data_IF_023040200440
#
_entry.id   IF_023040200440
#
_cell.length_a   1.000
_cell.length_b   1.000
_cell.length_c   1.000
_cell.angle_alpha   90.00
_cell.angle_beta   90.00
_cell.angle_gamma   90.00
#
_symmetry.space_group_name_H-M   'P 1'
#
loop_
_entity.id
_entity.type
_entity.pdbx_description
1 polymer ?
#
# COMPACT_ATOMS: atom_id res chain seq x y z
N UNK A 1 8.72 -26.85 -5.62
CA UNK A 1 8.79 -25.96 -6.44
C UNK A 1 9.71 -26.16 -6.95
N UNK A 2 11.38 -25.97 -7.10
CA UNK A 2 12.42 -26.28 -8.15
C UNK A 2 12.55 -27.43 -8.64
N UNK A 3 12.19 -28.59 -7.68
CA UNK A 3 12.35 -30.30 -8.58
C UNK A 3 11.01 -30.65 -9.39
N UNK A 4 10.32 -29.53 -9.27
CA UNK A 4 9.26 -29.63 -9.94
C UNK A 4 8.91 -29.22 -11.49
N UNK A 5 9.79 -28.41 -11.58
CA UNK A 5 10.19 -27.29 -12.62
C UNK A 5 11.37 -28.39 -13.55
N UNK A 6 12.08 -28.92 -12.71
CA UNK A 6 13.63 -30.16 -13.37
C UNK A 6 12.53 -31.25 -13.69
N UNK A 7 11.95 -31.55 -13.22
CA UNK A 7 10.68 -32.67 -13.28
C UNK A 7 10.18 -32.78 -15.10
N UNK A 8 9.32 -31.52 -14.69
CA UNK A 8 8.96 -31.05 -16.30
C UNK A 8 9.88 -30.89 -17.25
N UNK A 9 10.79 -30.96 -17.67
CA UNK A 9 12.22 -30.62 -18.37
C UNK A 9 13.04 -29.48 -18.12
N UNK A 10 12.27 -28.52 -17.38
CA UNK A 10 12.95 -26.91 -17.33
C UNK A 10 14.28 -27.18 -16.99
N UNK A 11 15.26 -26.06 -17.51
CA UNK A 11 16.49 -25.63 -17.10
C UNK A 11 16.77 -24.67 -16.06
N UNK A 12 17.31 -24.87 -14.81
CA UNK A 12 17.32 -23.97 -13.61
C UNK A 12 18.76 -23.42 -13.40
N UNK A 13 19.18 -22.29 -13.91
CA UNK A 13 20.50 -22.05 -13.77
C UNK A 13 20.35 -21.16 -12.54
N UNK A 14 21.64 -20.85 -11.73
CA UNK A 14 21.89 -20.26 -10.22
C UNK A 14 23.27 -19.27 -10.72
N UNK A 15 22.68 -18.39 -11.31
CA UNK A 15 24.16 -17.21 -11.77
C UNK A 15 24.33 -16.37 -10.35
N UNK A 16 23.48 -15.80 -9.36
CA UNK A 16 23.23 -15.34 -7.83
C UNK A 16 22.99 -16.00 -7.17
N UNK A 17 23.27 -15.52 -5.33
CA UNK A 17 22.42 -15.80 -4.35
C UNK A 17 21.20 -15.75 -4.42
N UNK A 18 20.50 -16.54 -4.29
CA UNK A 18 18.73 -16.37 -4.42
C UNK A 18 18.48 -15.83 -5.78
N UNK A 19 19.14 -16.15 -6.74
CA UNK A 19 18.40 -15.18 -8.56
C UNK A 19 18.89 -16.77 -9.31
N UNK A 20 17.82 -17.15 -9.82
CA UNK A 20 17.11 -18.33 -10.77
C UNK A 20 16.75 -17.96 -11.81
N UNK A 21 17.21 -18.50 -12.88
CA UNK A 21 16.98 -18.43 -14.40
C UNK A 21 16.28 -19.78 -14.59
N UNK A 22 14.68 -19.44 -15.21
CA UNK A 22 14.84 -21.10 -15.28
C UNK A 22 14.18 -20.81 -16.94
N UNK A 23 14.67 -21.59 -18.10
CA UNK A 23 14.61 -21.90 -19.48
C UNK A 23 14.38 -22.98 -19.74
N UNK A 24 13.43 -23.11 -21.04
CA UNK A 24 13.42 -24.07 -21.66
C UNK A 24 11.82 -24.86 -21.06
N UNK A 25 11.09 -25.51 -22.38
CA UNK A 25 9.85 -25.68 -22.34
C UNK A 25 8.63 -24.46 -21.78
N UNK A 26 9.29 -23.44 -21.46
CA UNK A 26 8.36 -22.27 -20.99
C UNK A 26 8.30 -21.42 -22.33
N UNK A 27 7.04 -20.96 -22.54
CA UNK A 27 7.14 -19.84 -23.69
C UNK A 27 7.73 -18.53 -23.67
N UNK A 28 8.22 -18.32 -22.21
CA UNK A 28 9.17 -16.80 -22.02
C UNK A 28 10.29 -17.23 -21.29
N UNK A 29 11.24 -16.73 -21.42
CA UNK A 29 12.38 -16.88 -20.21
C UNK A 29 12.10 -16.49 -18.78
N UNK A 30 11.90 -17.33 -17.26
CA UNK A 30 11.71 -16.58 -16.35
C UNK A 30 12.75 -16.52 -15.38
N UNK A 31 12.94 -15.36 -14.43
CA UNK A 31 13.74 -15.31 -13.24
C UNK A 31 12.34 -15.90 -12.22
N UNK A 32 13.03 -16.46 -10.92
CA UNK A 32 12.35 -16.54 -9.67
C UNK A 32 13.93 -16.10 -8.79
N UNK A 33 13.10 -15.06 -8.00
CA UNK A 33 13.92 -14.46 -6.97
C UNK A 33 13.52 -14.82 -5.31
N UNK A 34 14.84 -15.10 -4.82
CA UNK A 34 14.56 -15.86 -3.46
C UNK A 34 14.95 -15.42 -2.41
N UNK A 35 14.08 -14.19 -1.84
CA UNK A 35 14.51 -13.15 -1.11
C UNK A 35 15.35 -13.58 0.11
N UNK A 36 15.10 -14.62 0.55
CA UNK A 36 15.69 -15.04 1.68
C UNK A 36 17.16 -15.32 2.19
N UNK A 37 17.55 -15.76 0.05
CA UNK A 37 18.81 -16.17 -0.49
C UNK A 37 19.90 -15.44 -1.24
N UNK A 38 18.96 -13.86 -1.01
CA UNK A 38 19.73 -12.85 -1.83
C UNK A 38 20.80 -12.50 -0.56
N UNK A 39 22.00 -11.36 -1.26
CA UNK A 39 23.15 -11.08 -0.48
C UNK A 39 22.90 -9.90 0.47
N UNK A 40 22.72 -10.01 1.55
CA UNK A 40 22.27 -8.56 2.60
C UNK A 40 22.70 -7.80 1.87
N UNK A 41 24.19 -7.58 1.53
CA UNK A 41 25.15 -6.58 1.22
C UNK A 41 23.99 -5.74 0.11
N UNK A 42 23.47 -6.37 -0.95
CA UNK A 42 23.96 -6.01 -2.30
C UNK A 42 22.37 -6.15 -2.13
N UNK A 43 21.37 -6.29 -2.07
CA UNK A 43 19.88 -6.51 -2.17
C UNK A 43 19.00 -6.26 -0.66
N UNK A 44 19.64 -5.23 0.06
CA UNK A 44 18.52 -5.08 0.65
C UNK A 44 16.95 -4.69 0.96
N UNK A 45 16.60 -4.17 -0.34
CA UNK A 45 15.23 -3.51 -0.86
C UNK A 45 14.39 -4.57 -0.94
N UNK A 46 14.83 -5.46 -1.72
CA UNK A 46 14.59 -6.97 -1.74
C UNK A 46 14.03 -7.88 -0.85
N UNK A 47 15.21 -7.51 0.43
CA UNK A 47 14.95 -9.03 1.56
C UNK A 47 13.81 -7.97 2.31
N UNK A 48 13.84 -6.62 2.43
CA UNK A 48 13.07 -5.53 3.43
C UNK A 48 11.49 -5.88 2.84
N UNK A 49 11.34 -6.45 2.04
CA UNK A 49 9.89 -7.02 1.25
C UNK A 49 9.44 -7.93 2.13
N UNK A 50 10.11 -8.62 2.91
CA UNK A 50 9.32 -10.10 3.18
C UNK A 50 8.62 -9.65 4.81
N UNK A 51 7.53 -10.13 4.45
CA UNK A 51 6.64 -10.50 5.95
C UNK A 51 7.33 -9.85 6.88
N UNK A 52 8.70 -10.50 6.99
CA UNK A 52 9.34 -10.84 8.44
C UNK A 52 11.03 -9.95 8.47
N UNK A 53 11.05 -9.05 7.59
CA UNK A 53 11.69 -8.78 7.31
C UNK A 53 12.89 -8.66 8.42
N UNK A 54 14.30 -8.30 8.08
CA UNK A 54 15.31 -8.29 9.59
C UNK A 54 15.90 -7.50 9.70
N UNK A 55 16.06 -6.90 10.94
CA UNK A 55 16.45 -5.25 11.58
C UNK A 55 17.42 -4.49 10.68
N UNK A 56 18.29 -5.95 10.86
CA UNK A 56 19.94 -5.70 10.04
C UNK A 56 19.39 -4.95 8.34
N UNK A 57 18.67 -5.65 7.41
CA UNK A 57 18.35 -5.41 6.17
C UNK A 57 17.70 -4.08 5.97
N UNK A 58 16.85 -3.82 6.91
CA UNK A 58 15.92 -2.62 7.21
C UNK A 58 17.14 -1.46 7.70
N UNK A 59 18.23 -1.51 8.61
CA UNK A 59 18.97 -0.44 8.91
C UNK A 59 19.51 -0.35 7.51
N UNK A 60 20.44 -1.13 6.47
CA UNK A 60 20.89 -1.30 5.35
C UNK A 60 20.58 -0.45 4.39
N UNK A 61 19.26 -0.72 3.87
CA UNK A 61 18.36 -0.33 3.43
C UNK A 61 18.11 1.49 3.41
N UNK A 62 17.76 1.94 5.18
CA UNK A 62 17.52 3.13 5.11
C UNK A 62 19.15 4.14 4.41
N UNK A 63 20.25 3.15 5.17
CA UNK A 63 21.08 3.95 4.69
C UNK A 63 21.51 3.94 3.41
N UNK A 64 21.28 3.01 2.33
CA UNK A 64 21.55 3.01 1.35
C UNK A 64 20.89 4.01 0.68
N UNK A 65 19.33 3.97 1.43
CA UNK A 65 18.31 5.20 0.64
C UNK A 65 19.07 6.50 0.59
N UNK A 66 19.53 6.70 1.97
CA UNK A 66 20.10 7.81 2.25
C UNK A 66 21.15 8.86 1.40
N UNK A 67 21.75 8.02 0.55
CA UNK A 67 23.01 7.88 -0.45
C UNK A 67 22.57 8.16 -1.22
N UNK A 68 21.06 7.89 -1.89
CA UNK A 68 20.45 8.43 -3.01
C UNK A 68 20.41 9.61 -3.52
N UNK A 69 21.16 10.51 -4.87
CA UNK A 69 21.05 11.35 -5.36
C UNK A 69 19.95 11.55 -6.50
N UNK A 70 19.53 10.83 -6.79
CA UNK A 70 18.55 11.33 -8.06
C UNK A 70 17.67 10.63 -7.30
N UNK A 71 16.33 11.92 -7.85
CA UNK A 71 14.93 11.66 -7.22
C UNK A 71 13.99 10.73 -7.59
N UNK A 72 14.60 9.89 -9.11
CA UNK A 72 13.86 8.58 -9.19
C UNK A 72 14.01 7.93 -8.56
N UNK A 73 15.42 7.97 -8.02
CA UNK A 73 16.15 6.54 -7.09
C UNK A 73 15.46 7.20 -5.67
N UNK A 74 15.64 8.04 -5.31
CA UNK A 74 14.37 8.06 -4.00
C UNK A 74 13.26 7.58 -4.14
N UNK A 75 12.23 8.51 -5.03
CA UNK A 75 11.06 7.57 -5.35
C UNK A 75 10.65 6.30 -5.42
N UNK A 76 11.61 5.40 -5.89
CA UNK A 76 11.77 4.35 -5.81
C UNK A 76 11.93 3.22 -4.60
N UNK A 77 13.12 3.99 -3.92
CA UNK A 77 13.50 3.37 -2.33
C UNK A 77 12.20 3.79 -1.47
N UNK A 78 11.09 5.18 -1.97
CA UNK A 78 10.10 5.26 -0.54
C UNK A 78 9.16 4.67 -1.13
N UNK A 79 8.37 3.75 -2.29
CA UNK A 79 7.87 3.03 -2.88
C UNK A 79 8.12 1.70 -2.07
N UNK A 80 9.24 1.27 -2.17
CA UNK A 80 9.69 0.23 -1.67
C UNK A 80 9.38 0.21 0.03
N UNK A 81 9.85 1.19 0.25
CA UNK A 81 9.62 1.39 2.36
C UNK A 81 8.50 1.60 2.62
N UNK A 82 7.18 2.19 2.00
CA UNK A 82 6.55 2.33 2.12
C UNK A 82 5.76 0.80 2.64
N UNK A 83 5.95 0.11 1.52
CA UNK A 83 5.30 -1.91 1.12
C UNK A 83 6.18 -2.23 2.73
N UNK A 84 7.42 -1.99 2.74
CA UNK A 84 7.73 -2.65 3.96
C UNK A 84 7.06 -1.99 5.33
N UNK A 85 7.02 -1.16 5.14
CA UNK A 85 6.38 -0.76 6.95
C UNK A 85 4.59 -1.74 6.83
N UNK A 86 3.67 -1.50 5.75
CA UNK A 86 3.14 -1.90 5.83
C UNK A 86 2.47 -2.97 5.90
N UNK A 87 3.63 -4.00 5.67
CA UNK A 87 4.00 -5.39 6.08
C UNK A 87 4.56 -5.77 7.36
N UNK A 88 5.56 -4.84 8.08
CA UNK A 88 6.64 -5.23 8.96
C UNK A 88 6.12 -3.84 10.33
N UNK A 89 5.36 -3.45 10.49
CA UNK A 89 5.06 -2.06 10.92
C UNK A 89 5.62 -1.76 12.60
N UNK A 90 5.33 -3.32 13.12
CA UNK A 90 6.10 -3.50 14.62
C UNK A 90 7.75 -3.27 14.47
N UNK A 91 7.93 -4.06 13.66
CA UNK A 91 9.41 -3.91 13.58
C UNK A 91 10.29 -2.33 13.80
N UNK A 92 9.48 -1.65 12.43
CA UNK A 92 9.59 -0.13 12.38
C UNK A 92 9.40 0.83 13.61
N UNK A 93 8.24 0.68 14.14
CA UNK A 93 7.92 1.27 15.32
C UNK A 93 9.18 1.03 16.65
N UNK A 94 9.68 -0.73 16.89
CA UNK A 94 10.70 -0.63 17.58
C UNK A 94 12.39 -0.08 16.87
N UNK A 95 12.29 0.00 15.60
CA UNK A 95 13.68 0.94 15.12
C UNK A 95 13.57 2.44 15.30
N UNK A 96 12.39 2.70 15.21
CA UNK A 96 12.11 4.47 15.45
C UNK A 96 12.61 4.70 17.06
N UNK A 97 12.00 3.50 18.09
CA UNK A 97 12.52 4.10 18.95
C UNK A 97 13.87 3.93 19.89
N UNK A 98 14.87 3.87 18.87
CA UNK A 98 16.46 3.63 19.06
C UNK A 98 17.00 4.70 18.21
N UNK A 99 17.70 5.69 19.11
CA UNK A 99 17.90 6.88 19.39
C UNK A 99 19.01 7.43 18.32
N UNK A 100 19.84 6.15 17.94
CA UNK A 100 21.09 6.02 17.30
C UNK A 100 20.27 6.29 15.83
N UNK A 101 19.35 6.12 15.75
CA UNK A 101 18.84 5.98 13.72
C UNK A 101 17.70 7.38 13.82
N UNK A 102 17.42 7.77 14.35
CA UNK A 102 16.26 8.75 14.11
C UNK A 102 16.41 10.08 13.55
N UNK A 103 17.58 10.18 13.32
CA UNK A 103 18.15 11.66 12.01
C UNK A 103 18.27 10.85 11.20
N UNK A 104 18.47 9.78 10.88
CA UNK A 104 18.37 9.12 9.22
C UNK A 104 16.87 8.92 8.83
N UNK A 105 16.01 8.59 9.88
CA UNK A 105 14.58 8.05 9.83
C UNK A 105 13.77 9.49 9.42
N UNK A 106 14.12 10.62 9.99
CA UNK A 106 13.41 11.75 9.57
C UNK A 106 13.00 12.41 8.67
N UNK A 107 14.07 12.45 7.64
CA UNK A 107 13.60 12.54 6.40
C UNK A 107 12.80 11.88 5.62
N UNK A 108 13.13 10.60 5.54
CA UNK A 108 12.83 9.38 4.70
C UNK A 108 10.96 8.83 5.39
N UNK A 109 10.67 9.17 6.84
CA UNK A 109 9.52 8.78 7.54
C UNK A 109 8.73 10.37 7.42
N UNK A 110 9.18 11.59 7.61
CA UNK A 110 8.23 12.57 7.81
C UNK A 110 7.26 13.12 6.93
N UNK A 111 8.14 12.71 5.36
CA UNK A 111 7.38 13.07 4.11
C UNK A 111 5.81 11.89 3.78
N UNK A 112 6.55 10.85 4.02
CA UNK A 112 5.75 9.43 3.48
C UNK A 112 4.63 9.53 4.90
N UNK A 113 4.55 9.77 6.09
CA UNK A 113 3.78 9.28 7.13
C UNK A 113 2.63 10.33 7.26
N UNK A 114 3.51 11.74 7.38
CA UNK A 114 2.64 12.83 7.03
C UNK A 114 1.78 13.01 6.25
N UNK A 115 1.72 12.76 4.98
CA UNK A 115 1.28 12.54 3.81
C UNK A 115 0.40 11.75 3.62
N UNK A 116 0.31 10.60 4.17
CA UNK A 116 -0.60 9.66 4.71
C UNK A 116 -1.35 9.90 5.80
N UNK A 117 -1.10 10.52 6.44
CA UNK A 117 -1.91 10.98 7.53
C UNK A 117 -2.78 11.74 7.36
N UNK A 118 -2.26 13.12 6.35
CA UNK A 118 -3.46 14.09 5.58
C UNK A 118 -3.94 13.29 4.51
N UNK A 119 -4.06 12.48 3.97
CA UNK A 119 -4.82 11.55 2.51
C UNK A 119 -5.78 10.89 3.40
N UNK A 120 -4.98 10.14 4.58
CA UNK A 120 -6.60 9.39 5.47
C UNK A 120 -7.33 10.69 6.07
N UNK A 121 -7.16 11.62 6.22
CA UNK A 121 -7.80 12.50 7.05
C UNK A 121 -8.35 13.08 5.77
N UNK A 122 -8.09 13.66 5.18
CA UNK A 122 -8.95 14.22 3.75
C UNK A 122 -9.92 12.73 3.57
N UNK A 123 -9.54 11.72 2.99
CA UNK A 123 -10.54 10.53 2.72
C UNK A 123 -11.89 10.42 4.25
N UNK A 124 -11.04 10.35 5.34
CA UNK A 124 -12.19 10.12 6.28
C UNK A 124 -13.29 11.79 6.47
N UNK A 125 -12.71 12.72 6.29
CA UNK A 125 -13.17 14.20 5.98
C UNK A 125 -14.50 14.23 4.85
N UNK A 126 -14.25 13.64 3.74
CA UNK A 126 -15.18 13.49 2.42
C UNK A 126 -15.90 11.85 2.71
N UNK A 127 -15.77 10.99 3.03
CA UNK A 127 -16.55 9.86 3.50
C UNK A 127 -17.46 10.38 4.69
N UNK A 128 -17.19 11.16 5.68
CA UNK A 128 -17.96 11.42 7.03
C UNK A 128 -18.89 12.03 6.12
N UNK A 129 -18.50 13.55 5.10
CA UNK A 129 -19.65 14.26 4.35
C UNK A 129 -20.68 14.12 3.51
N UNK A 130 -19.97 12.78 3.31
CA UNK A 130 -20.86 12.34 2.13
C UNK A 130 -22.17 11.49 3.01
N UNK A 131 -21.36 11.02 4.35
CA UNK A 131 -22.20 9.63 5.22
C UNK A 131 -23.67 10.85 5.72
N UNK A 132 -23.18 11.99 6.36
CA UNK A 132 -24.10 13.06 6.82
C UNK A 132 -24.93 13.74 5.57
N UNK A 133 -24.52 13.68 4.45
CA UNK A 133 -25.64 14.48 3.55
C UNK A 133 -26.39 13.01 2.89
N UNK A 134 -25.91 11.86 3.50
CA UNK A 134 -27.02 11.01 3.18
C UNK A 134 -28.21 10.76 3.72
N UNK A 135 -27.36 10.74 5.26
CA UNK A 135 -28.23 10.67 6.68
C UNK A 135 -29.34 11.97 6.29
N UNK A 136 -28.81 13.15 6.08
CA UNK A 136 -29.64 14.36 6.14
C UNK A 136 -30.70 14.08 4.87
N UNK A 137 -30.75 13.70 3.71
CA UNK A 137 -31.08 12.94 2.59
C UNK A 137 -32.64 12.10 3.23
N UNK A 138 -32.30 10.69 4.15
CA UNK A 138 -32.64 9.86 4.83
C UNK A 138 -33.97 10.41 5.19
N UNK A 139 -33.78 11.62 6.30
CA UNK A 139 -34.01 12.06 6.97
C UNK A 139 -35.35 13.01 6.12
N UNK A 140 -34.90 13.44 5.27
CA UNK A 140 -36.06 14.45 4.93
C UNK A 140 -36.65 13.77 3.76
N UNK A 141 -36.21 12.54 2.86
CA UNK A 141 -37.29 11.80 2.21
C UNK A 141 -38.70 11.28 3.42
N UNK A 142 -38.50 10.92 4.73
CA UNK A 142 -38.81 10.01 5.25
C UNK A 142 -39.91 11.15 6.24
N UNK A 143 -39.62 12.49 6.07
CA UNK A 143 -40.58 13.59 6.22
C UNK A 143 -41.58 14.50 5.33
N UNK A 144 -41.39 13.34 4.25
CA UNK A 144 -42.57 13.21 3.08
C UNK A 144 -42.58 14.83 2.51
N UNK A 145 -42.15 15.89 3.19
CA UNK A 145 -42.62 17.25 2.67
C UNK A 145 -41.80 17.87 1.71
N UNK A 146 -41.11 17.62 0.92
CA UNK A 146 -39.83 18.21 -0.02
C UNK A 146 -40.09 17.56 -0.96
N UNK A 147 -39.80 17.60 -2.17
CA UNK A 147 -39.49 17.08 -3.69
C UNK A 147 -38.18 16.72 -3.87
N UNK A 148 -37.68 15.30 -4.22
CA UNK A 148 -36.49 14.49 -4.67
C UNK A 148 -35.75 15.70 -5.48
N UNK A 149 -35.95 17.18 -5.87
CA UNK A 149 -35.06 18.26 -6.85
C UNK A 149 -34.95 18.85 -5.55
N UNK A 150 -36.18 19.40 -4.81
CA UNK A 150 -35.79 19.98 -3.65
C UNK A 150 -34.18 19.60 -2.73
N UNK A 151 -34.73 18.04 -2.43
CA UNK A 151 -34.07 17.63 -1.39
C UNK A 151 -32.80 17.06 -2.27
N UNK A 152 -32.15 17.02 -3.79
CA UNK A 152 -30.99 17.34 -4.11
C UNK A 152 -30.25 18.94 -4.39
N UNK A 153 -31.23 19.89 -3.85
CA UNK A 153 -30.70 21.29 -4.09
C UNK A 153 -30.04 21.34 -2.88
N UNK A 154 -31.00 20.64 -1.49
CA UNK A 154 -30.43 20.95 -0.28
C UNK A 154 -28.99 20.06 -0.09
N UNK A 155 -29.24 18.83 0.06
CA UNK A 155 -27.88 17.96 -0.16
C UNK A 155 -26.91 18.26 -1.11
N UNK A 156 -26.91 18.54 -2.34
CA UNK A 156 -26.14 18.54 -3.08
C UNK A 156 -25.95 16.57 -3.77
N UNK A 157 -26.89 15.94 -3.72
CA UNK A 157 -26.85 14.48 -4.00
C UNK A 157 -27.77 14.57 -5.72
N UNK A 158 -27.11 13.49 -6.32
CA UNK A 158 -27.57 13.30 -7.45
C UNK A 158 -29.25 12.82 -7.43
N UNK A 159 -29.83 13.27 -8.08
CA UNK A 159 -31.30 12.61 -8.59
C UNK A 159 -31.51 11.02 -8.55
N UNK A 160 -30.62 10.62 -9.25
CA UNK A 160 -30.30 8.86 -8.89
C UNK A 160 -29.89 8.77 -7.67
N UNK A 161 -29.12 9.12 -6.75
CA UNK A 161 -28.82 8.68 -5.68
C UNK A 161 -29.80 8.45 -4.48
N UNK A 162 -30.50 9.82 -4.77
CA UNK A 162 -32.02 9.89 -3.88
C UNK A 162 -33.33 8.86 -4.03
N UNK A 163 -33.31 8.72 -5.24
CA UNK A 163 -34.22 7.40 -5.36
C UNK A 163 -33.98 6.34 -5.20
N UNK A 164 -32.57 5.95 -4.99
CA UNK A 164 -31.92 4.48 -4.67
C UNK A 164 -32.00 4.84 -2.79
N UNK A 165 -31.72 5.55 -2.78
CA UNK A 165 -31.84 5.82 -1.27
C UNK A 165 -33.42 5.55 -0.47
N UNK A 166 -33.92 6.62 -1.47
CA UNK A 166 -35.82 6.35 -1.27
C UNK A 166 -36.25 5.14 -1.40
N UNK A 167 -36.16 4.34 -2.68
CA UNK A 167 -36.62 2.48 -3.12
C UNK A 167 -35.54 1.44 -1.53
N UNK A 168 -34.12 1.98 -0.95
CA UNK A 168 -34.15 1.35 -0.26
C UNK A 168 -34.57 1.61 1.19
N UNK A 169 -35.34 2.50 1.97
CA UNK A 169 -36.35 2.90 2.37
C UNK A 169 -37.71 2.08 2.16
N UNK A 170 -37.87 2.50 1.09
CA UNK A 170 -39.53 1.27 1.40
C UNK A 170 -39.51 0.23 0.83
N UNK A 171 -38.15 -0.80 0.75
CA UNK A 171 -38.32 -2.03 0.97
C UNK A 171 -37.91 -2.42 2.17
N UNK A 172 -37.24 -1.67 3.33
CA UNK A 172 -37.51 -2.07 4.56
C UNK A 172 -37.98 -1.85 5.54
N UNK A 173 -39.19 -1.07 5.35
CA UNK A 173 -40.64 -1.25 5.79
C UNK A 173 -41.70 -2.12 5.25
#
# INVERSE_FOLDING_TARGET
MFKTLEESGRIIEKRYPGIYYVRGNVQFDVQIVVMNQLDPEKHSAFRILSKNAKEDDVRRFLEESLMLVNQGDRENADAVFEVSIAANSALYEKIRSDEVMCKAMENLMQDVIAQREEEARQEGMWEGRQEERKNFAVSMIKLGKLTIEEIAAATGLTIESLLAIENRIKTTD
#
